data_IF_087662927825
#
_entry.id   IF_087662927825
#
_cell.length_a   1.000
_cell.length_b   1.000
_cell.length_c   1.000
_cell.angle_alpha   90.00
_cell.angle_beta   90.00
_cell.angle_gamma   90.00
#
_symmetry.space_group_name_H-M   'P 1'
#
loop_
_entity.id
_entity.type
_entity.pdbx_description
1 polymer ?
#
# COMPACT_ATOMS: atom_id res chain seq x y z
N UNK A 1 -22.92 -4.37 22.65
CA UNK A 1 -23.27 -3.11 21.40
C UNK A 1 -22.21 -3.41 20.78
N UNK A 2 -21.41 -3.83 20.15
CA UNK A 2 -20.35 -3.87 19.15
C UNK A 2 -20.70 -3.20 17.86
N UNK A 3 -20.45 -1.73 18.26
CA UNK A 3 -20.21 -0.80 16.86
C UNK A 3 -19.02 -1.22 16.16
N UNK A 4 -19.21 -1.29 15.04
CA UNK A 4 -18.32 -1.53 13.89
C UNK A 4 -17.66 -0.36 13.99
N UNK A 5 -16.66 0.33 14.71
CA UNK A 5 -16.07 1.95 14.50
C UNK A 5 -15.62 1.36 13.15
N UNK A 6 -16.15 2.09 12.15
CA UNK A 6 -15.28 2.37 11.30
C UNK A 6 -13.86 3.53 10.72
N UNK A 7 -12.91 2.72 10.91
CA UNK A 7 -11.96 3.61 10.92
C UNK A 7 -11.69 4.95 9.87
N UNK A 8 -11.87 6.06 9.67
CA UNK A 8 -11.26 7.07 9.12
C UNK A 8 -9.72 6.69 8.14
N UNK A 9 -9.43 6.96 7.20
CA UNK A 9 -8.24 6.57 6.39
C UNK A 9 -7.16 7.16 7.42
N UNK A 10 -6.99 8.17 7.75
CA UNK A 10 -6.43 8.99 8.74
C UNK A 10 -6.11 7.74 10.20
N UNK A 11 -7.30 7.69 10.77
CA UNK A 11 -6.84 6.75 12.23
C UNK A 11 -6.39 5.11 11.49
N UNK A 12 -6.55 4.92 9.82
CA UNK A 12 -6.50 3.29 9.58
C UNK A 12 -4.70 3.56 9.53
N UNK A 13 -4.42 4.64 8.55
CA UNK A 13 -2.66 4.54 8.34
C UNK A 13 -2.23 4.97 9.82
N UNK A 14 -2.75 5.53 10.94
CA UNK A 14 -1.63 5.70 12.13
C UNK A 14 -1.85 4.40 12.78
N UNK A 15 -3.18 3.52 12.74
CA UNK A 15 -2.75 2.16 13.09
C UNK A 15 -1.82 1.44 12.41
N UNK A 16 -2.29 1.21 11.25
CA UNK A 16 -0.71 0.75 10.71
C UNK A 16 0.64 0.69 10.73
N UNK A 17 0.69 2.40 10.90
CA UNK A 17 2.28 2.71 10.83
C UNK A 17 2.56 2.04 12.52
N UNK A 18 1.52 2.60 13.19
CA UNK A 18 2.08 1.78 14.87
C UNK A 18 1.56 0.46 15.30
N UNK A 19 0.87 0.14 14.30
CA UNK A 19 0.46 -1.66 15.05
C UNK A 19 1.54 -2.60 14.15
N UNK A 20 2.16 -2.17 12.99
CA UNK A 20 2.56 -3.03 11.73
C UNK A 20 4.22 -2.49 11.33
N UNK A 21 4.97 -3.72 11.52
CA UNK A 21 6.77 -3.14 11.09
C UNK A 21 6.29 -2.68 9.36
N UNK A 22 7.35 -1.51 9.37
CA UNK A 22 7.50 -1.53 8.11
C UNK A 22 8.94 -1.84 7.58
N UNK A 23 8.66 -2.70 5.94
CA UNK A 23 9.53 -3.30 5.39
C UNK A 23 9.77 -2.72 4.27
N UNK A 24 9.47 -1.89 3.25
CA UNK A 24 10.23 -1.51 2.30
C UNK A 24 9.45 -0.53 1.92
N UNK A 25 9.59 0.42 0.97
CA UNK A 25 8.85 1.27 0.12
C UNK A 25 9.81 1.94 -0.81
N UNK A 26 9.12 2.68 -1.84
CA UNK A 26 9.73 3.61 -2.98
C UNK A 26 8.59 4.65 -3.15
N UNK A 27 9.47 5.91 -3.51
CA UNK A 27 9.40 7.06 -3.85
C UNK A 27 9.55 7.68 -5.24
N UNK A 28 8.65 9.03 -5.49
CA UNK A 28 8.34 9.09 -7.30
C UNK A 28 9.90 8.61 -8.07
N UNK A 29 11.14 8.93 -7.58
CA UNK A 29 12.42 9.20 -8.09
C UNK A 29 12.77 7.47 -8.48
N UNK A 30 12.11 6.30 -7.96
CA UNK A 30 12.21 4.97 -8.01
C UNK A 30 11.29 4.30 -8.37
N UNK A 31 9.40 5.33 -8.46
CA UNK A 31 8.61 4.36 -9.27
C UNK A 31 8.33 4.49 -10.57
N UNK A 32 9.15 6.00 -11.20
CA UNK A 32 8.84 6.84 -12.42
C UNK A 32 7.23 6.32 -12.95
N UNK A 33 6.36 6.85 -12.23
CA UNK A 33 4.67 6.25 -12.69
C UNK A 33 4.58 7.78 -13.11
N UNK A 34 3.54 8.26 -13.64
CA UNK A 34 2.67 8.87 -13.80
C UNK A 34 1.61 9.21 -12.79
N UNK A 35 1.31 8.31 -12.60
CA UNK A 35 0.64 8.57 -11.26
C UNK A 35 0.47 8.16 -9.70
N UNK A 36 1.60 7.45 -9.49
CA UNK A 36 2.06 6.91 -8.62
C UNK A 36 3.29 8.13 -7.57
N UNK A 37 3.18 8.27 -6.93
CA UNK A 37 4.26 9.20 -5.85
C UNK A 37 5.14 8.67 -4.79
N UNK A 38 4.12 7.47 -4.21
CA UNK A 38 4.80 6.66 -3.03
C UNK A 38 4.34 5.56 -2.82
N UNK A 39 4.59 4.84 -2.56
CA UNK A 39 4.50 2.94 -2.02
C UNK A 39 5.42 2.58 -1.06
N UNK A 40 4.58 2.64 0.17
CA UNK A 40 5.56 1.96 1.64
C UNK A 40 4.55 0.71 1.77
N UNK A 41 5.14 -0.63 1.94
CA UNK A 41 4.92 -1.63 2.52
C UNK A 41 5.01 -1.90 3.86
N UNK A 42 4.26 -2.69 4.33
CA UNK A 42 3.77 -2.75 5.76
C UNK A 42 3.42 -4.09 5.98
N UNK A 43 4.25 -5.12 6.73
CA UNK A 43 4.59 -6.15 7.53
C UNK A 43 3.35 -6.82 8.82
N UNK A 44 3.00 -7.37 8.58
CA UNK A 44 2.11 -8.19 10.01
C UNK A 44 3.01 -9.48 10.05
N UNK A 45 2.73 -9.92 11.35
CA UNK A 45 3.28 -11.32 11.91
C UNK A 45 2.35 -12.50 11.22
N UNK A 46 1.17 -11.84 10.28
CA UNK A 46 0.37 -13.21 9.22
C UNK A 46 1.54 -12.79 7.83
N UNK A 47 0.15 -13.80 6.82
CA UNK A 47 0.85 -13.91 5.44
C UNK A 47 0.10 -12.79 4.84
N UNK A 48 -0.17 -11.55 5.13
CA UNK A 48 -0.71 -10.49 4.50
C UNK A 48 0.31 -9.05 4.89
N UNK A 49 0.69 -7.91 4.04
CA UNK A 49 0.50 -7.00 4.39
C UNK A 49 -0.25 -5.41 3.64
N UNK A 50 -0.16 -4.63 4.64
CA UNK A 50 -0.52 -3.39 4.33
C UNK A 50 0.18 -3.00 3.05
N UNK A 51 -0.16 -1.72 2.39
CA UNK A 51 0.37 -0.60 1.49
C UNK A 51 -0.07 0.62 2.32
N UNK A 52 0.53 1.82 1.89
CA UNK A 52 0.31 3.22 2.23
C UNK A 52 0.77 4.01 0.77
N UNK A 53 -0.44 4.39 -0.04
CA UNK A 53 0.08 5.09 -1.52
C UNK A 53 -0.48 5.90 -1.34
N UNK A 54 0.73 7.04 -1.51
CA UNK A 54 0.43 8.30 -2.33
C UNK A 54 0.68 8.11 -3.64
N UNK A 55 -0.25 9.50 -4.19
CA UNK A 55 -0.60 9.53 -5.46
C UNK A 55 -0.14 11.26 -6.10
N UNK A 56 0.61 11.19 -7.13
CA UNK A 56 0.84 12.96 -7.52
C UNK A 56 -0.20 13.62 -7.45
N UNK A 57 -1.59 13.41 -7.85
CA UNK A 57 -2.53 14.26 -8.09
C UNK A 57 -3.48 14.05 -6.71
N UNK A 58 -2.99 13.43 -6.22
CA UNK A 58 -4.06 13.46 -4.81
C UNK A 58 -3.29 14.14 -3.40
N UNK A 59 -4.20 14.54 -3.15
CA UNK A 59 -3.00 14.80 -1.38
C UNK A 59 -3.05 14.04 -0.29
N UNK A 60 -4.06 12.91 -0.34
CA UNK A 60 -4.61 11.84 0.62
C UNK A 60 -3.52 10.56 0.17
N UNK A 61 -3.19 9.98 1.71
CA UNK A 61 -2.49 8.93 1.66
C UNK A 61 -3.75 7.85 1.41
N UNK A 62 -3.80 6.66 0.52
CA UNK A 62 -4.51 5.64 0.63
C UNK A 62 -4.07 4.47 1.27
N UNK A 63 -4.98 3.45 2.07
CA UNK A 63 -4.20 2.14 2.68
C UNK A 63 -5.31 1.18 1.41
N UNK A 64 -4.36 0.14 1.64
CA UNK A 64 -4.39 -1.19 0.65
C UNK A 64 -4.23 -2.14 1.99
N UNK A 65 -5.24 -3.47 2.00
CA UNK A 65 -5.03 -4.00 3.13
C UNK A 65 -5.49 -5.40 2.88
N UNK A 66 -4.75 -6.69 3.17
CA UNK A 66 -4.88 -7.98 2.92
C UNK A 66 -3.74 -8.12 1.97
N UNK A 67 -3.30 -7.49 1.72
CA UNK A 67 -2.29 -8.10 0.32
C UNK A 67 -1.42 -9.53 0.94
N UNK A 68 -1.54 -10.15 -0.18
CA UNK A 68 -1.31 -11.38 -0.01
C UNK A 68 -0.05 -11.33 -0.34
N UNK A 69 1.33 -12.18 1.12
CA UNK A 69 2.69 -11.46 1.08
C UNK A 69 3.40 -11.78 -0.74
N UNK A 70 2.79 -12.91 -1.04
CA UNK A 70 3.12 -13.27 -2.46
C UNK A 70 3.23 -11.91 -3.47
N UNK A 71 1.49 -11.66 -3.57
CA UNK A 71 1.00 -10.39 -4.43
C UNK A 71 2.31 -9.11 -4.36
N UNK A 72 2.78 -8.90 -3.07
CA UNK A 72 3.52 -7.94 -2.60
C UNK A 72 5.17 -8.07 -3.07
N UNK A 73 5.43 -9.43 -2.93
CA UNK A 73 6.99 -9.72 -3.43
C UNK A 73 7.41 -9.90 -4.74
N UNK A 74 5.78 -10.01 -5.57
CA UNK A 74 5.62 -10.02 -6.64
C UNK A 74 5.94 -8.68 -7.17
N UNK A 75 5.02 -7.64 -6.70
CA UNK A 75 5.33 -6.12 -7.10
C UNK A 75 6.78 -5.84 -6.58
N UNK A 76 7.51 -6.00 -6.05
CA UNK A 76 8.95 -5.76 -5.58
C UNK A 76 9.96 -6.46 -6.24
N UNK A 77 9.53 -7.36 -6.88
CA UNK A 77 10.77 -8.64 -7.74
C UNK A 77 10.61 -7.97 -9.37
N UNK A 78 9.12 -7.32 -9.71
CA UNK A 78 9.30 -6.92 -11.15
C UNK A 78 9.55 -5.26 -11.41
N UNK A 79 9.37 -4.16 -10.06
CA UNK A 79 10.03 -3.50 -10.22
C UNK A 79 11.19 -3.16 -10.22
N UNK A 80 11.75 -3.96 -9.97
CA UNK A 80 13.37 -4.12 -9.92
C UNK A 80 13.64 -4.81 -11.16
N UNK A 81 12.61 -5.07 -12.19
CA UNK A 81 13.43 -5.65 -13.39
C UNK A 81 12.87 -4.38 -14.68
N UNK A 82 12.67 -3.53 -13.71
CA UNK A 82 12.05 -2.21 -15.03
C UNK A 82 11.04 -2.31 -15.27
N UNK A 83 9.86 -3.07 -14.90
CA UNK A 83 8.59 -3.32 -15.40
C UNK A 83 7.75 -1.47 -15.42
N UNK A 84 7.11 -1.08 -15.48
CA UNK A 84 6.17 0.11 -15.28
C UNK A 84 5.68 -0.27 -13.97
N UNK A 85 5.97 0.64 -12.46
CA UNK A 85 5.24 0.39 -11.36
C UNK A 85 4.11 0.86 -11.39
N UNK A 86 2.96 1.83 -11.87
CA UNK A 86 1.79 2.08 -12.22
C UNK A 86 0.95 0.91 -12.86
N UNK A 87 1.62 -0.07 -13.45
CA UNK A 87 0.87 -1.06 -13.71
C UNK A 87 1.24 -2.27 -13.02
N UNK A 88 2.34 -2.30 -12.61
CA UNK A 88 2.56 -3.37 -11.08
C UNK A 88 1.61 -3.23 -10.10
N UNK A 89 1.43 -1.68 -9.80
CA UNK A 89 0.52 -1.49 -8.28
C UNK A 89 -0.45 -1.89 -9.29
N UNK A 90 -1.10 -1.62 -10.04
CA UNK A 90 -3.09 -1.98 -10.44
C UNK A 90 -2.87 -3.14 -10.39
N UNK A 91 -2.16 -3.89 -10.86
CA UNK A 91 -2.41 -5.79 -10.68
C UNK A 91 -2.08 -6.36 -9.72
N UNK A 92 -1.53 -5.98 -8.55
CA UNK A 92 -0.96 -6.63 -7.24
C UNK A 92 -0.89 -5.87 -6.31
N UNK A 93 -1.47 -4.59 -6.07
CA UNK A 93 -1.81 -3.54 -4.44
C UNK A 93 -3.33 -2.78 -4.49
N UNK A 94 -3.35 -2.14 -6.15
CA UNK A 94 -4.57 -1.55 -6.00
C UNK A 94 -5.91 -2.59 -5.75
N UNK A 95 -6.52 -3.46 -6.01
CA UNK A 95 -7.03 -4.70 -5.62
C UNK A 95 -7.53 -4.67 -4.01
N UNK A 96 -6.85 -4.94 -3.60
CA UNK A 96 -6.89 -4.74 -1.86
C UNK A 96 -6.99 -3.03 -1.38
N UNK A 97 -7.46 -2.24 -2.12
CA UNK A 97 -7.75 -0.94 -1.80
C UNK A 97 -8.76 -1.04 -0.37
N UNK A 98 -8.11 -0.87 0.71
CA UNK A 98 -9.46 -0.65 1.76
C UNK A 98 -10.99 0.04 1.89
N UNK A 99 -11.74 0.02 2.54
CA UNK A 99 -12.54 0.66 2.41
C UNK A 99 -12.56 1.54 4.14
N UNK A 100 -12.12 2.57 3.58
CA UNK A 100 -11.90 3.69 4.99
C UNK A 100 -13.38 4.83 4.68
N UNK A 101 -13.94 5.34 5.97
CA UNK A 101 -15.06 5.92 5.91
C UNK A 101 -15.13 7.06 6.51
#
# INVERSE_FOLDING_TARGET
MGGVGYLTCDELEESVIKKTKFNKGWDDYELNSSFLERVKFYETKFFYTFALAKFKNKPAVYVFCGIPNEKASLFEVYLETGESSGELFNKYISPYKCDCK
#
